data_IF_057066546078
#
_entry.id   IF_057066546078
#
_cell.length_a   1.000
_cell.length_b   1.000
_cell.length_c   1.000
_cell.angle_alpha   90.00
_cell.angle_beta   90.00
_cell.angle_gamma   90.00
#
_symmetry.space_group_name_H-M   'P 1'
#
loop_
_entity.id
_entity.type
_entity.pdbx_description
1 polymer ?
#
# COMPACT_ATOMS: atom_id res chain seq x y z
N UNK A 1 -1.14 -7.88 22.38
CA UNK A 1 -1.62 -6.84 22.26
C UNK A 1 -1.61 -6.12 23.65
N UNK A 2 -0.62 -5.16 23.96
CA UNK A 2 -0.85 -4.07 25.42
C UNK A 2 -1.82 -3.73 26.06
N UNK A 3 -1.99 -3.60 27.38
CA UNK A 3 -3.30 -3.60 27.77
C UNK A 3 -3.64 -2.04 27.57
N UNK A 4 -2.49 -1.34 27.02
CA UNK A 4 -2.70 0.41 26.47
C UNK A 4 -3.01 0.79 25.48
N UNK A 5 -2.57 -0.46 24.60
CA UNK A 5 -3.10 -0.53 23.13
C UNK A 5 -4.52 -1.08 23.05
N UNK A 6 -4.99 -1.92 23.75
CA UNK A 6 -6.26 -2.17 23.87
C UNK A 6 -7.70 -0.88 24.03
N UNK A 7 -6.89 -0.39 25.44
CA UNK A 7 -7.77 1.03 25.93
C UNK A 7 -8.08 1.98 25.12
N UNK A 8 -6.80 2.21 23.93
CA UNK A 8 -6.47 3.21 22.71
C UNK A 8 -7.75 2.84 21.75
N UNK A 9 -7.53 1.42 21.43
CA UNK A 9 -8.41 1.22 20.69
C UNK A 9 -9.57 1.19 20.89
N UNK A 10 -10.31 0.65 22.25
CA UNK A 10 -11.69 1.15 22.88
C UNK A 10 -12.24 2.71 22.65
N UNK A 11 -10.77 3.56 22.95
CA UNK A 11 -11.43 4.77 22.96
C UNK A 11 -11.95 5.69 22.17
N UNK A 12 -10.83 4.69 20.77
CA UNK A 12 -11.45 5.00 19.43
C UNK A 12 -12.39 4.72 18.94
N UNK A 13 -12.73 3.36 19.23
CA UNK A 13 -14.02 2.77 18.83
C UNK A 13 -15.19 3.93 19.18
N UNK A 14 -14.94 4.53 20.67
CA UNK A 14 -16.31 4.93 21.47
C UNK A 14 -16.58 6.20 20.74
N UNK A 15 -15.30 6.62 20.42
CA UNK A 15 -15.14 8.39 19.65
C UNK A 15 -15.63 8.27 18.24
N UNK A 16 -15.85 7.15 17.73
CA UNK A 16 -16.51 6.57 16.31
C UNK A 16 -18.05 6.40 16.21
N UNK A 17 -18.19 5.41 17.39
CA UNK A 17 -19.56 5.40 16.92
C UNK A 17 -20.38 6.63 17.83
N UNK A 18 -19.69 7.40 18.40
CA UNK A 18 -20.24 8.80 19.11
C UNK A 18 -20.65 9.62 18.19
N UNK A 19 -19.53 9.95 16.74
CA UNK A 19 -19.66 11.12 16.34
C UNK A 19 -20.13 10.44 15.06
N UNK A 20 -20.67 9.22 14.56
CA UNK A 20 -21.89 8.62 14.37
C UNK A 20 -23.10 9.10 14.28
N UNK A 21 -23.36 8.69 15.70
CA UNK A 21 -24.56 9.27 15.96
C UNK A 21 -24.93 10.51 16.37
N UNK A 22 -23.94 11.09 16.29
CA UNK A 22 -24.54 12.43 15.92
C UNK A 22 -24.66 12.89 14.78
N UNK A 23 -23.52 12.21 13.65
CA UNK A 23 -24.14 12.92 12.41
C UNK A 23 -25.48 12.15 11.97
N UNK A 24 -25.79 11.42 12.87
CA UNK A 24 -27.04 10.48 12.35
C UNK A 24 -28.48 11.52 12.91
N UNK A 25 -28.01 12.11 14.28
CA UNK A 25 -29.05 12.81 14.72
C UNK A 25 -28.95 14.19 14.36
N UNK A 26 -28.19 14.73 13.77
CA UNK A 26 -27.76 15.73 13.09
C UNK A 26 -28.55 15.77 11.68
N UNK A 27 -28.67 14.65 10.67
CA UNK A 27 -29.45 14.41 9.97
C UNK A 27 -30.94 14.12 10.39
N UNK A 28 -31.02 13.45 11.14
CA UNK A 28 -32.68 13.68 11.63
C UNK A 28 -33.50 14.91 11.95
N UNK A 29 -32.04 15.73 12.41
CA UNK A 29 -32.95 17.48 12.48
C UNK A 29 -32.77 18.65 12.03
N UNK A 30 -31.97 18.25 11.09
CA UNK A 30 -31.50 19.22 9.42
C UNK A 30 -32.22 20.49 9.42
N UNK A 31 -33.63 20.47 9.73
CA UNK A 31 -34.35 21.71 10.21
C UNK A 31 -34.09 22.43 10.94
N UNK A 32 -33.52 22.04 12.19
CA UNK A 32 -32.80 22.99 13.21
C UNK A 32 -31.65 23.85 13.07
N UNK A 33 -30.71 23.17 12.46
CA UNK A 33 -29.42 23.81 12.32
C UNK A 33 -29.39 24.17 10.79
N UNK A 34 -30.46 23.90 9.63
CA UNK A 34 -29.99 24.24 8.59
C UNK A 34 -28.70 24.75 7.69
N UNK A 35 -27.99 25.70 7.13
CA UNK A 35 -26.90 25.39 6.24
C UNK A 35 -25.71 24.98 7.21
N UNK A 36 -26.17 24.82 8.63
CA UNK A 36 -24.80 23.83 9.07
C UNK A 36 -24.56 22.78 9.56
N UNK A 37 -25.58 22.26 9.37
CA UNK A 37 -26.14 20.38 9.54
C UNK A 37 -25.08 19.76 8.25
N UNK A 38 -25.20 20.37 6.86
CA UNK A 38 -24.14 19.59 6.14
C UNK A 38 -22.63 19.37 6.22
N UNK A 39 -22.32 20.77 6.86
CA UNK A 39 -20.84 20.48 7.54
C UNK A 39 -20.85 20.37 8.91
N UNK A 40 -21.44 19.84 9.43
CA UNK A 40 -21.23 19.46 10.54
C UNK A 40 -21.62 17.67 10.46
N UNK A 41 -22.62 17.31 9.75
CA UNK A 41 -22.46 16.18 9.21
C UNK A 41 -21.22 15.31 8.67
N UNK A 42 -20.75 16.13 7.96
CA UNK A 42 -18.76 15.75 7.43
C UNK A 42 -18.21 15.69 8.01
N UNK A 43 -18.03 16.63 8.90
CA UNK A 43 -17.04 16.73 10.28
C UNK A 43 -17.27 15.21 10.92
N UNK A 44 -18.28 15.05 11.38
CA UNK A 44 -18.29 14.61 12.39
C UNK A 44 -18.22 12.92 11.83
N UNK A 45 -18.80 12.85 10.14
CA UNK A 45 -18.36 11.51 9.57
C UNK A 45 -16.81 11.49 9.27
N UNK A 46 -16.44 11.90 8.72
CA UNK A 46 -14.56 12.44 8.63
C UNK A 46 -14.00 11.94 10.30
N UNK A 47 -14.55 12.37 11.39
CA UNK A 47 -14.32 12.16 12.80
C UNK A 47 -14.24 10.64 13.27
N UNK A 48 -15.53 10.08 12.52
CA UNK A 48 -15.60 8.79 12.99
C UNK A 48 -14.70 7.52 11.90
N UNK A 49 -14.27 8.05 10.76
CA UNK A 49 -13.67 7.68 9.94
C UNK A 49 -12.44 7.72 10.48
N UNK A 50 -11.86 8.88 10.80
CA UNK A 50 -10.10 8.45 11.24
C UNK A 50 -10.30 8.12 12.84
N UNK A 51 -11.32 7.95 13.11
CA UNK A 51 -11.27 7.22 14.62
C UNK A 51 -11.43 5.96 14.61
N UNK A 52 -12.35 4.83 13.49
CA UNK A 52 -12.03 3.77 12.90
C UNK A 52 -10.89 3.03 12.52
N UNK A 53 -9.94 4.20 11.86
CA UNK A 53 -8.45 3.75 11.34
C UNK A 53 -7.58 3.53 12.69
N UNK A 54 -8.02 4.36 13.46
CA UNK A 54 -6.81 4.52 14.58
C UNK A 54 -7.48 3.61 15.46
N UNK A 55 -8.36 2.75 15.64
CA UNK A 55 -8.44 2.03 16.54
C UNK A 55 -8.32 0.56 15.76
N UNK A 56 -8.15 0.27 14.29
CA UNK A 56 -7.38 -0.96 13.71
C UNK A 56 -5.94 -0.74 13.51
N UNK A 57 -5.55 0.68 13.84
CA UNK A 57 -4.14 0.73 14.17
C UNK A 57 -3.71 0.62 15.89
N UNK A 58 -4.50 0.68 16.45
CA UNK A 58 -3.99 0.25 17.97
C UNK A 58 -3.74 -0.92 18.16
N UNK A 59 -4.71 -1.84 17.51
CA UNK A 59 -5.50 -3.75 17.42
C UNK A 59 -4.27 -3.77 16.40
N UNK A 60 -3.77 -3.65 16.29
CA UNK A 60 -2.54 -4.20 14.69
C UNK A 60 -1.31 -4.01 15.92
N UNK A 61 -0.74 -5.20 15.38
CA UNK A 61 0.71 -5.02 16.58
C UNK A 61 2.19 -4.77 15.53
N UNK A 62 2.56 -3.75 16.25
CA UNK A 62 3.57 -2.51 15.80
C UNK A 62 4.72 -2.76 14.83
N UNK A 63 4.97 -2.68 14.09
CA UNK A 63 5.80 -2.94 12.53
C UNK A 63 6.97 -2.38 13.02
N UNK A 64 8.46 -2.94 12.17
CA UNK A 64 9.64 -2.74 11.54
C UNK A 64 9.67 -2.89 10.09
N UNK A 65 9.63 -1.46 9.55
CA UNK A 65 9.14 -1.99 7.88
C UNK A 65 10.83 -1.82 7.01
N UNK A 66 11.02 -2.69 6.52
CA UNK A 66 12.58 -2.57 5.93
C UNK A 66 12.18 -2.11 4.35
N UNK A 67 11.87 -1.03 4.02
CA UNK A 67 12.07 -0.29 3.20
C UNK A 67 12.98 0.31 1.69
N UNK A 68 13.49 0.57 0.86
CA UNK A 68 14.43 1.21 -0.41
C UNK A 68 14.25 1.07 -1.16
N UNK A 69 14.95 1.28 -2.28
CA UNK A 69 14.99 1.43 -3.43
C UNK A 69 15.39 -0.77 -3.63
N UNK A 70 14.69 -0.87 -5.41
CA UNK A 70 15.15 -2.46 -6.13
C UNK A 70 16.55 -2.83 -5.72
N UNK A 71 16.71 -4.24 -5.07
CA UNK A 71 18.11 -4.71 -4.92
C UNK A 71 18.79 -3.67 -4.51
N UNK A 72 18.64 -3.08 -3.22
CA UNK A 72 19.75 -2.75 -1.88
C UNK A 72 19.37 -3.80 -1.20
N UNK A 73 19.66 -4.87 -1.36
CA UNK A 73 19.97 -6.13 0.03
C UNK A 73 18.66 -6.02 1.04
N UNK A 74 17.90 -5.27 0.96
CA UNK A 74 16.64 -5.51 1.62
C UNK A 74 16.29 -7.38 2.28
N UNK A 75 16.06 -7.63 1.23
CA UNK A 75 15.74 -9.36 1.64
C UNK A 75 16.77 -9.93 2.19
N UNK A 76 18.51 -9.79 1.88
CA UNK A 76 19.35 -10.20 2.95
C UNK A 76 19.49 -9.50 4.17
N UNK A 77 18.80 -8.19 4.69
CA UNK A 77 18.65 -7.62 5.75
C UNK A 77 17.48 -8.46 6.56
N UNK A 78 16.34 -8.40 5.96
CA UNK A 78 15.09 -9.08 6.80
C UNK A 78 15.86 -11.01 7.05
N UNK A 79 16.10 -11.33 6.13
CA UNK A 79 16.59 -12.63 6.31
C UNK A 79 17.44 -12.82 7.59
N UNK A 80 18.61 -11.79 7.64
CA UNK A 80 19.18 -11.72 9.13
C UNK A 80 18.94 -11.23 10.26
N UNK A 81 17.63 -10.44 9.79
CA UNK A 81 17.05 -9.69 11.01
C UNK A 81 15.63 -10.96 11.46
N UNK A 82 15.60 -11.91 10.59
CA UNK A 82 14.33 -13.05 10.95
C UNK A 82 15.08 -14.10 11.71
N UNK A 83 16.02 -14.39 11.11
CA UNK A 83 16.89 -16.02 12.23
C UNK A 83 17.91 -15.54 13.04
N UNK A 84 17.69 -16.58 13.79
CA UNK A 84 19.31 -16.44 14.60
C UNK A 84 20.88 -17.24 14.17
N UNK A 85 21.24 -16.13 14.56
CA UNK A 85 22.76 -16.62 14.30
C UNK A 85 22.92 -17.06 12.54
N UNK A 86 23.34 -18.18 12.20
CA UNK A 86 23.48 -18.71 10.98
C UNK A 86 22.41 -19.88 10.91
N UNK A 87 21.23 -19.92 11.62
CA UNK A 87 19.50 -20.63 11.13
C UNK A 87 19.53 -20.67 10.21
N UNK A 88 18.34 -21.44 9.85
CA UNK A 88 17.30 -21.17 8.40
C UNK A 88 16.55 -20.11 8.75
N UNK A 89 15.47 -19.72 8.06
CA UNK A 89 14.09 -18.98 8.06
C UNK A 89 13.24 -19.80 7.86
N UNK A 90 12.94 -20.56 8.60
CA UNK A 90 11.48 -21.19 8.55
C UNK A 90 10.67 -21.47 8.75
N UNK A 91 9.48 -21.11 7.82
CA UNK A 91 7.96 -20.61 7.97
C UNK A 91 6.72 -21.84 8.44
N UNK A 92 5.82 -21.44 9.28
CA UNK A 92 5.28 -22.20 9.70
C UNK A 92 3.62 -22.49 9.13
N UNK A 93 3.35 -23.06 8.32
CA UNK A 93 1.91 -22.86 8.00
C UNK A 93 1.15 -23.97 8.39
N UNK A 94 0.43 -23.93 9.34
CA UNK A 94 -0.32 -24.58 10.82
C UNK A 94 0.82 -25.86 10.85
N UNK A 95 1.97 -26.35 10.81
CA UNK A 95 2.27 -27.24 10.93
C UNK A 95 3.11 -28.18 9.63
N UNK A 96 2.63 -27.21 8.33
CA UNK A 96 3.56 -27.47 7.63
C UNK A 96 4.70 -26.45 7.54
N UNK A 97 6.45 -27.15 7.83
CA UNK A 97 7.30 -26.61 8.04
C UNK A 97 8.20 -26.14 6.18
N UNK A 98 8.49 -25.02 5.70
CA UNK A 98 9.51 -24.51 4.77
C UNK A 98 10.26 -23.24 4.85
N UNK A 99 11.11 -23.54 4.38
CA UNK A 99 12.52 -23.20 4.38
C UNK A 99 12.13 -21.67 3.21
N UNK A 100 11.95 -20.56 4.23
CA UNK A 100 11.41 -19.27 3.11
C UNK A 100 12.52 -19.06 2.34
N UNK A 101 13.76 -19.14 2.01
CA UNK A 101 14.65 -18.64 1.41
C UNK A 101 15.20 -19.96 0.38
N UNK A 102 14.95 -21.13 0.56
CA UNK A 102 15.40 -21.51 -0.38
C UNK A 102 13.71 -22.29 -1.37
N UNK A 103 12.81 -22.30 -0.72
CA UNK A 103 11.23 -22.79 -1.41
C UNK A 103 10.23 -21.66 -1.70
N UNK A 104 10.43 -20.56 -1.41
CA UNK A 104 9.41 -19.48 -1.18
C UNK A 104 9.69 -18.18 -1.63
N UNK A 105 10.93 -17.59 -1.40
CA UNK A 105 11.60 -16.47 -1.20
C UNK A 105 11.82 -16.39 -3.22
N UNK A 106 11.41 -15.55 -4.08
CA UNK A 106 12.07 -15.53 -5.65
C UNK A 106 13.21 -15.65 -5.38
N UNK A 107 13.82 -15.95 -6.56
CA UNK A 107 15.22 -15.94 -6.92
C UNK A 107 16.13 -14.60 -7.36
N UNK A 108 17.24 -13.92 -7.01
CA UNK A 108 17.12 -12.71 -7.08
C UNK A 108 18.00 -12.46 -8.40
N UNK A 109 17.57 -11.43 -8.88
CA UNK A 109 18.03 -10.34 -10.06
C UNK A 109 17.14 -9.68 -10.84
N UNK A 110 16.28 -9.88 -10.36
CA UNK A 110 14.68 -8.55 -11.26
C UNK A 110 14.10 -8.79 -9.90
N UNK A 111 13.32 -7.88 -10.04
CA UNK A 111 12.27 -7.18 -8.86
C UNK A 111 11.42 -8.38 -8.97
N UNK A 112 11.07 -8.67 -7.30
CA UNK A 112 10.91 -10.24 -7.22
C UNK A 112 9.06 -10.03 -6.77
N UNK A 113 9.39 -9.11 -6.29
CA UNK A 113 7.95 -8.98 -4.94
C UNK A 113 7.08 -7.72 -5.12
N UNK A 114 5.61 -7.91 -5.12
CA UNK A 114 4.42 -6.80 -5.37
C UNK A 114 3.53 -6.84 -4.44
N UNK A 115 3.95 -7.10 -3.39
CA UNK A 115 3.01 -7.24 -2.19
C UNK A 115 4.27 -7.45 -1.03
N UNK A 116 3.30 -6.48 0.39
CA UNK A 116 4.22 -6.83 1.80
C UNK A 116 4.20 -8.41 2.22
N UNK A 117 5.37 -8.13 2.96
CA UNK A 117 5.65 -9.67 3.46
C UNK A 117 5.84 -9.30 4.84
N UNK A 118 4.95 -9.80 5.84
CA UNK A 118 5.16 -9.81 7.10
C UNK A 118 5.42 -10.90 7.77
N UNK A 119 6.58 -10.98 8.45
CA UNK A 119 7.17 -11.92 9.43
C UNK A 119 6.97 -11.49 10.40
N UNK A 120 6.07 -12.43 11.36
CA UNK A 120 5.75 -12.60 12.61
C UNK A 120 5.94 -13.77 13.64
N UNK A 121 6.14 -13.70 14.83
CA UNK A 121 6.06 -15.61 15.82
C UNK A 121 4.49 -15.55 16.44
N UNK A 122 3.80 -14.93 15.93
CA UNK A 122 2.26 -15.24 16.21
C UNK A 122 1.44 -15.88 15.22
N UNK A 123 1.04 -17.05 16.06
CA UNK A 123 0.74 -18.13 15.15
C UNK A 123 -1.12 -17.58 14.47
N UNK A 124 -0.92 -17.83 13.69
CA UNK A 124 -2.51 -17.30 12.99
C UNK A 124 -3.93 -18.38 14.01
N UNK A 125 -4.50 -17.66 14.39
CA UNK A 125 -5.61 -17.64 15.19
C UNK A 125 -6.59 -18.63 13.85
N UNK A 126 -7.42 -19.56 14.36
CA UNK A 126 -8.53 -20.36 13.80
C UNK A 126 -8.13 -20.10 12.05
N UNK A 127 -7.39 -21.07 11.69
CA UNK A 127 -6.88 -21.04 10.22
C UNK A 127 -8.27 -22.42 9.70
N UNK A 128 -8.56 -21.79 8.60
CA UNK A 128 -9.40 -22.73 7.47
C UNK A 128 -8.56 -23.82 7.44
N UNK A 129 -9.26 -25.13 7.32
CA UNK A 129 -8.87 -26.53 7.18
C UNK A 129 -8.04 -26.68 5.62
N UNK A 130 -6.48 -27.37 5.83
CA UNK A 130 -5.71 -27.00 4.17
C UNK A 130 -5.25 -25.65 3.85
N UNK A 131 -6.27 -24.63 4.30
CA UNK A 131 -5.55 -23.37 4.14
C UNK A 131 -4.79 -22.70 4.99
N UNK A 132 -3.77 -22.57 5.31
CA UNK A 132 -2.85 -22.39 6.29
C UNK A 132 -2.07 -20.61 5.74
N UNK A 133 -1.90 -20.56 4.24
CA UNK A 133 -1.61 -18.98 4.06
C UNK A 133 -2.52 -18.06 4.06
N UNK A 134 -2.17 -17.09 4.52
CA UNK A 134 -3.10 -16.23 5.34
C UNK A 134 -2.37 -14.44 4.32
N UNK A 135 -3.14 -14.36 4.13
CA UNK A 135 -3.56 -13.26 2.75
C UNK A 135 -4.28 -11.80 3.28
N UNK A 136 -3.65 -10.68 3.39
CA UNK A 136 -4.28 -9.47 3.26
C UNK A 136 -5.32 -9.09 2.20
N UNK A 137 -6.24 -8.58 1.68
CA UNK A 137 -6.40 -8.01 0.54
C UNK A 137 -6.65 -6.66 0.54
N UNK A 138 -6.68 -6.27 -0.80
CA UNK A 138 -7.05 -4.67 -1.08
C UNK A 138 -8.48 -4.50 -1.41
N UNK A 139 -8.95 -3.33 -0.77
CA UNK A 139 -9.94 -3.29 -1.09
C UNK A 139 -10.56 -2.46 -2.60
N UNK A 140 -12.11 -2.46 -2.88
CA UNK A 140 -12.14 -1.73 -3.89
C UNK A 140 -11.98 -0.78 -3.83
N UNK A 141 -11.69 0.15 -3.17
CA UNK A 141 -10.90 1.37 -2.95
C UNK A 141 -9.72 1.83 -3.10
N UNK A 142 -8.93 0.52 -3.09
CA UNK A 142 -7.64 0.49 -2.77
C UNK A 142 -7.28 -0.15 -4.55
N UNK A 143 -7.68 -0.52 -5.46
CA UNK A 143 -7.91 -1.08 -6.52
C UNK A 143 -7.75 0.63 -7.34
N UNK A 144 -8.65 1.26 -6.94
CA UNK A 144 -9.35 2.78 -7.50
C UNK A 144 -8.15 3.52 -7.17
N UNK A 145 -7.32 3.71 -5.88
CA UNK A 145 -6.25 3.99 -5.40
C UNK A 145 -4.61 4.07 -6.44
N UNK A 146 -4.92 2.72 -6.57
CA UNK A 146 -3.23 2.14 -7.23
C UNK A 146 -4.03 2.47 -8.73
N UNK A 147 -4.87 2.48 -10.04
CA UNK A 147 -5.18 2.66 -10.57
C UNK A 147 -5.02 3.70 -11.22
N UNK A 148 -5.41 5.02 -10.30
CA UNK A 148 -5.30 6.53 -10.10
C UNK A 148 -3.82 6.73 -9.97
N UNK A 149 -3.20 5.75 -9.20
CA UNK A 149 -1.52 6.45 -8.78
C UNK A 149 -1.21 6.24 -10.10
N UNK A 150 -0.87 5.00 -11.13
CA UNK A 150 -0.45 5.03 -11.77
C UNK A 150 -0.46 5.42 -13.11
N UNK A 151 -2.65 6.58 -13.24
CA UNK A 151 -1.98 7.26 -14.43
C UNK A 151 -1.73 8.26 -14.01
N UNK A 152 -1.70 9.00 -12.82
CA UNK A 152 -1.11 10.44 -12.07
C UNK A 152 0.25 10.68 -12.52
N UNK A 153 0.84 9.46 -11.75
CA UNK A 153 2.02 9.41 -11.56
C UNK A 153 3.14 8.84 -12.34
N UNK A 154 2.57 7.85 -13.53
CA UNK A 154 3.35 7.45 -14.91
C UNK A 154 2.95 7.94 -15.92
N UNK A 155 1.52 8.18 -16.30
CA UNK A 155 1.20 9.08 -17.63
C UNK A 155 1.64 10.43 -17.92
N UNK A 156 2.03 10.99 -18.71
CA UNK A 156 2.11 12.09 -18.88
C UNK A 156 0.71 13.27 -19.33
N UNK A 157 0.63 13.73 -18.13
CA UNK A 157 -0.71 14.28 -18.19
C UNK A 157 -0.81 15.61 -19.28
N UNK A 158 -0.04 16.22 -19.31
CA UNK A 158 0.37 17.19 -20.69
C UNK A 158 0.29 17.06 -21.79
N UNK A 159 -0.20 15.62 -22.44
CA UNK A 159 0.01 14.92 -23.45
C UNK A 159 -1.63 14.58 -23.57
N UNK A 160 -2.82 14.55 -22.56
CA UNK A 160 -3.91 14.07 -22.15
C UNK A 160 -4.88 15.31 -21.98
N UNK A 161 -5.86 15.41 -22.92
CA UNK A 161 -6.81 16.46 -22.53
C UNK A 161 -7.63 16.72 -21.38
N UNK A 162 -7.06 17.53 -20.33
CA UNK A 162 -8.26 18.10 -19.44
C UNK A 162 -10.25 17.66 -19.76
N UNK A 163 -10.74 17.34 -18.88
CA UNK A 163 -11.98 17.05 -19.00
C UNK A 163 -12.54 18.86 -18.84
N UNK A 164 -13.29 18.64 -19.73
CA UNK A 164 -14.18 19.71 -18.96
C UNK A 164 -15.44 19.38 -17.77
N UNK A 165 -15.10 20.90 -16.94
CA UNK A 165 -16.45 20.05 -15.95
C UNK A 165 -17.84 19.63 -16.31
N UNK A 166 -18.19 19.95 -17.30
CA UNK A 166 -19.79 19.68 -17.53
C UNK A 166 -19.71 18.39 -18.18
N UNK A 167 -18.55 17.90 -19.28
CA UNK A 167 -18.59 16.53 -19.08
C UNK A 167 -18.89 15.86 -18.41
N UNK A 168 -17.75 15.68 -17.36
CA UNK A 168 -17.83 15.10 -16.51
C UNK A 168 -19.42 15.03 -15.72
N UNK A 169 -19.98 16.02 -15.08
CA UNK A 169 -21.23 16.21 -14.99
C UNK A 169 -21.89 15.76 -15.77
N UNK A 170 -22.07 15.66 -17.06
CA UNK A 170 -23.10 15.04 -17.84
C UNK A 170 -22.81 13.42 -17.83
N UNK A 171 -21.50 12.72 -17.80
CA UNK A 171 -21.38 11.57 -17.38
C UNK A 171 -21.74 11.09 -16.31
N UNK A 172 -21.69 11.83 -15.18
CA UNK A 172 -22.42 11.69 -13.82
C UNK A 172 -23.72 11.58 -14.09
N UNK A 173 -24.04 12.26 -14.73
CA UNK A 173 -26.10 12.11 -14.77
C UNK A 173 -26.24 11.22 -15.56
N UNK A 174 -25.38 10.53 -16.82
CA UNK A 174 -26.18 9.03 -16.58
C UNK A 174 -25.77 7.87 -16.19
N UNK A 175 -25.06 8.24 -15.27
CA UNK A 175 -24.58 6.79 -14.15
C UNK A 175 -25.84 6.99 -13.19
N UNK A 176 -26.24 8.40 -12.75
CA UNK A 176 -26.59 8.67 -11.71
C UNK A 176 -28.32 7.88 -12.22
N UNK A 177 -28.88 7.93 -13.38
CA UNK A 177 -29.98 7.16 -14.09
C UNK A 177 -30.22 5.90 -13.53
N UNK A 178 -29.15 5.30 -13.16
CA UNK A 178 -28.93 3.34 -12.54
C UNK A 178 -28.78 3.34 -11.47
N UNK A 179 -29.06 4.68 -10.92
CA UNK A 179 -29.13 4.01 -9.09
C UNK A 179 -29.76 3.35 -8.37
N UNK A 180 -29.49 2.62 -7.91
CA UNK A 180 -30.24 1.57 -7.10
C UNK A 180 -30.54 2.29 -5.52
N UNK A 181 -31.22 0.88 -4.65
CA UNK A 181 -30.48 0.93 -3.50
C UNK A 181 -28.95 0.75 -3.42
N UNK A 182 -28.27 1.21 -1.52
CA UNK A 182 -27.20 0.87 -1.37
C UNK A 182 -27.12 -0.68 -1.24
N UNK A 183 -26.19 -1.11 -1.84
CA UNK A 183 -25.61 -2.84 -1.78
C UNK A 183 -24.94 -3.14 -0.40
N UNK A 184 -24.43 -2.77 0.31
CA UNK A 184 -23.71 -2.60 1.78
C UNK A 184 -22.32 -3.41 1.53
N UNK A 185 -22.02 -3.02 0.44
CA UNK A 185 -20.06 -3.54 0.05
C UNK A 185 -19.14 -1.95 -0.07
N UNK A 186 -19.70 -1.05 -0.08
CA UNK A 186 -19.00 0.66 -0.27
C UNK A 186 -19.68 1.56 0.40
N UNK A 187 -19.01 2.28 1.68
CA UNK A 187 -19.42 3.42 1.85
C UNK A 187 -19.22 4.75 1.56
N UNK A 188 -20.07 5.77 1.92
CA UNK A 188 -19.60 7.14 0.94
C UNK A 188 -18.24 7.81 1.81
N UNK A 189 -17.75 7.35 2.60
CA UNK A 189 -16.49 8.11 3.40
C UNK A 189 -15.29 7.06 2.63
N UNK A 190 -15.80 5.77 2.49
CA UNK A 190 -14.76 5.20 1.81
C UNK A 190 -14.04 5.89 0.48
N UNK A 191 -15.16 6.21 -0.68
CA UNK A 191 -15.11 7.32 -1.75
C UNK A 191 -14.36 8.87 -1.60
N UNK A 192 -14.64 9.21 -0.25
CA UNK A 192 -14.20 10.36 0.15
C UNK A 192 -12.72 10.65 0.74
N UNK A 193 -12.29 9.27 0.99
CA UNK A 193 -11.26 9.00 1.48
C UNK A 193 -10.26 8.28 0.15
N UNK A 194 -10.84 8.38 -1.10
CA UNK A 194 -10.22 8.22 -2.44
C UNK A 194 -9.67 9.47 -2.53
N UNK A 195 -10.57 10.30 -2.45
CA UNK A 195 -10.51 11.81 -2.53
C UNK A 195 -9.38 12.53 -2.14
N UNK A 196 -9.31 12.45 -0.66
CA UNK A 196 -7.98 13.11 0.61
C UNK A 196 -7.02 12.30 -0.24
N UNK A 197 -6.62 11.27 -0.99
CA UNK A 197 -6.01 10.35 -1.37
C UNK A 197 -5.13 10.93 -2.47
N UNK A 198 -5.92 11.25 -3.70
CA UNK A 198 -6.09 12.05 -4.73
C UNK A 198 -5.15 13.26 -4.51
N UNK A 199 -6.35 14.27 -3.73
CA UNK A 199 -5.87 15.65 -3.37
C UNK A 199 -4.36 15.92 -2.66
N UNK A 200 -4.46 14.43 -1.40
CA UNK A 200 -3.10 14.75 -1.09
C UNK A 200 -1.60 14.36 -2.08
N UNK A 201 -2.12 13.47 -2.72
CA UNK A 201 -0.50 13.31 -3.64
C UNK A 201 -0.64 14.05 -5.57
N UNK A 202 -1.64 14.25 -5.40
CA UNK A 202 -1.91 14.74 -7.24
C UNK A 202 -2.15 16.05 -6.61
N UNK A 203 -2.42 16.83 -5.87
CA UNK A 203 -2.99 18.62 -5.84
C UNK A 203 -2.66 19.26 -7.17
N UNK A 204 -1.46 19.15 -7.47
CA UNK A 204 -0.75 20.16 -8.28
C UNK A 204 -1.38 20.10 -9.96
N UNK A 205 -2.43 18.45 -9.99
CA UNK A 205 -2.45 18.16 -11.72
C UNK A 205 -3.83 18.96 -11.54
N UNK A 206 -4.08 19.33 -13.18
CA UNK A 206 -5.40 20.01 -13.17
C UNK A 206 -6.81 18.81 -12.87
N UNK A 207 -6.44 17.64 -13.83
CA UNK A 207 -7.82 17.01 -14.01
C UNK A 207 -8.49 16.61 -12.60
N UNK A 208 -7.18 16.62 -11.38
CA UNK A 208 -7.90 16.98 -9.99
C UNK A 208 -8.62 17.59 -8.91
N UNK A 209 -8.09 19.20 -9.80
CA UNK A 209 -8.66 20.31 -9.73
C UNK A 209 -10.16 20.19 -10.46
N UNK A 210 -10.28 19.58 -10.89
CA UNK A 210 -11.57 19.78 -12.22
C UNK A 210 -12.29 18.70 -11.15
N UNK A 211 -11.88 17.29 -10.62
CA UNK A 211 -12.54 16.42 -10.05
C UNK A 211 -13.08 17.02 -8.62
N UNK A 212 -12.00 17.51 -8.14
CA UNK A 212 -12.47 18.41 -6.56
C UNK A 212 -13.62 19.00 -6.59
N UNK A 213 -13.71 19.63 -7.62
CA UNK A 213 -15.33 20.62 -8.08
C UNK A 213 -16.21 19.60 -8.85
N UNK A 214 -16.54 18.86 -9.44
CA UNK A 214 -17.24 18.48 -10.33
C UNK A 214 -17.61 16.85 -9.93
N UNK A 215 -16.71 16.12 -9.29
CA UNK A 215 -16.86 14.66 -9.61
C UNK A 215 -17.34 14.19 -7.72
N UNK A 216 -16.60 14.56 -7.22
CA UNK A 216 -15.91 13.34 -5.50
C UNK A 216 -17.49 13.36 -4.35
N UNK A 217 -18.22 14.51 -4.46
CA UNK A 217 -19.12 14.73 -3.49
C UNK A 217 -20.34 13.65 -3.94
N UNK A 218 -21.02 13.83 -5.73
CA UNK A 218 -21.43 13.38 -6.44
C UNK A 218 -21.42 11.88 -6.37
N UNK A 219 -20.02 11.77 -6.82
CA UNK A 219 -19.45 10.36 -6.83
C UNK A 219 -20.05 9.34 -5.23
N UNK A 220 -19.44 9.95 -4.39
CA UNK A 220 -19.43 9.31 -2.92
C UNK A 220 -20.58 9.15 -2.64
N UNK A 221 -21.78 9.73 -2.88
CA UNK A 221 -23.32 9.66 -2.69
C UNK A 221 -23.99 8.49 -3.97
N UNK A 222 -22.92 8.78 -5.39
CA UNK A 222 -23.34 7.54 -6.12
C UNK A 222 -23.06 6.44 -6.11
N UNK A 223 -21.56 5.88 -5.67
CA UNK A 223 -20.78 4.68 -5.93
C UNK A 223 -21.23 3.38 -5.09
N UNK A 224 -21.99 3.69 -4.10
CA UNK A 224 -22.50 2.81 -3.00
C UNK A 224 -23.54 1.95 -3.77
N UNK A 225 -24.75 2.71 -4.59
CA UNK A 225 -26.15 2.60 -5.05
C UNK A 225 -25.90 2.02 -6.46
N UNK A 226 -24.84 2.13 -6.83
CA UNK A 226 -24.49 1.53 -8.32
C UNK A 226 -23.94 -0.45 -8.88
N UNK A 227 -24.57 -0.53 -9.61
CA UNK A 227 -23.70 -2.00 -10.04
C UNK A 227 -22.85 -2.15 -10.17
N UNK A 228 -21.55 -3.01 -10.45
CA UNK A 228 -20.50 -2.97 -10.42
C UNK A 228 -20.08 -2.44 -11.85
N UNK A 229 -20.56 -2.25 -13.18
CA UNK A 229 -20.42 -1.83 -14.55
C UNK A 229 -20.03 0.06 -14.30
N UNK A 230 -21.90 0.22 -13.65
CA UNK A 230 -21.71 1.77 -13.52
C UNK A 230 -21.25 2.11 -12.39
N UNK A 231 -20.54 1.35 -11.47
CA UNK A 231 -19.60 2.03 -10.81
C UNK A 231 -17.94 2.15 -11.26
N UNK A 232 -17.64 1.02 -12.01
CA UNK A 232 -16.12 1.03 -12.97
C UNK A 232 -16.53 2.08 -13.65
N UNK A 233 -17.41 2.63 -14.73
CA UNK A 233 -17.90 4.01 -15.15
C UNK A 233 -17.59 4.93 -14.62
N UNK A 234 -18.22 5.20 -13.47
CA UNK A 234 -17.65 6.38 -12.61
C UNK A 234 -16.45 6.28 -12.13
N UNK A 235 -15.69 5.74 -11.47
CA UNK A 235 -14.44 5.38 -11.21
C UNK A 235 -13.51 5.63 -12.55
N UNK A 236 -13.42 5.47 -13.49
CA UNK A 236 -13.07 5.52 -15.07
C UNK A 236 -13.32 7.09 -14.80
N UNK A 237 -13.45 7.89 -14.57
CA UNK A 237 -13.36 9.33 -14.65
C UNK A 237 -12.21 9.94 -14.10
N UNK A 238 -11.82 9.17 -13.22
CA UNK A 238 -10.63 9.47 -12.27
C UNK A 238 -9.07 9.51 -13.26
N UNK A 239 -9.42 8.18 -14.29
CA UNK A 239 -8.34 8.03 -15.06
C UNK A 239 -8.73 8.44 -16.45
N UNK A 240 -9.07 9.04 -16.77
CA UNK A 240 -9.44 9.24 -18.23
C UNK A 240 -10.09 8.49 -19.02
N UNK A 241 -11.22 7.43 -18.61
CA UNK A 241 -11.75 6.58 -19.17
C UNK A 241 -10.99 5.48 -20.20
N UNK A 242 -9.70 5.22 -19.68
CA UNK A 242 -8.71 4.10 -19.92
C UNK A 242 -9.38 2.83 -19.98
N UNK A 243 -9.95 2.20 -20.68
CA UNK A 243 -10.75 1.18 -21.03
C UNK A 243 -9.79 -0.35 -20.46
N UNK A 244 -8.89 -0.41 -20.30
CA UNK A 244 -8.02 -1.37 -19.82
C UNK A 244 -7.58 -1.56 -18.24
N UNK A 245 -7.70 -0.14 -17.43
CA UNK A 245 -8.09 0.25 -16.35
C UNK A 245 -8.93 0.31 -15.32
N UNK A 246 -10.82 0.54 -16.38
CA UNK A 246 -11.65 -0.29 -16.30
C UNK A 246 -12.02 -1.30 -15.82
N UNK A 247 -11.94 -1.89 -17.12
CA UNK A 247 -11.89 -3.62 -16.97
C UNK A 247 -11.59 -4.12 -16.09
N UNK A 248 -10.15 -4.11 -15.66
CA UNK A 248 -8.71 -4.49 -14.73
C UNK A 248 -10.13 -4.08 -13.20
N UNK A 249 -10.03 -2.85 -12.97
CA UNK A 249 -11.07 -2.70 -11.86
C UNK A 249 -12.15 -3.94 -11.52
N UNK A 250 -13.20 -3.94 -13.41
CA UNK A 250 -14.09 -4.76 -12.80
C UNK A 250 -13.81 -5.86 -12.58
N UNK A 251 -12.89 -6.79 -12.91
CA UNK A 251 -11.54 -8.04 -12.49
C UNK A 251 -12.44 -8.45 -11.33
N UNK A 252 -11.14 -7.30 -10.52
CA UNK A 252 -10.53 -7.48 -8.95
C UNK A 252 -12.01 -7.04 -8.46
N UNK A 253 -13.09 -6.08 -8.60
CA UNK A 253 -14.41 -6.04 -7.83
C UNK A 253 -14.92 -7.76 -8.39
N UNK A 254 -15.41 -8.03 -9.36
CA UNK A 254 -16.00 -9.33 -9.19
C UNK A 254 -15.41 -10.45 -8.52
N UNK A 255 -13.91 -10.31 -8.04
CA UNK A 255 -12.86 -11.46 -7.16
C UNK A 255 -13.31 -11.00 -5.80
N UNK A 256 -13.28 -9.63 -5.40
CA UNK A 256 -14.07 -9.18 -4.16
C UNK A 256 -15.40 -9.74 -4.08
N UNK A 257 -16.22 -9.60 -4.78
CA UNK A 257 -17.42 -9.31 -4.74
C UNK A 257 -18.10 -11.24 -4.32
N UNK A 258 -17.04 -12.01 -4.94
CA UNK A 258 -17.11 -14.23 -4.66
C UNK A 258 -16.61 -14.05 -3.53
N UNK A 259 -15.80 -13.61 -2.89
CA UNK A 259 -15.53 -13.22 -1.51
C UNK A 259 -15.65 -12.57 -0.49
N UNK A 260 -16.62 -11.44 -0.83
CA UNK A 260 -17.79 -11.06 -0.14
C UNK A 260 -16.99 -9.97 0.61
N UNK A 261 -15.94 -9.36 -0.19
CA UNK A 261 -15.26 -8.25 0.52
C UNK A 261 -14.57 -8.45 1.62
N UNK A 262 -14.38 -9.38 2.20
CA UNK A 262 -13.65 -9.56 3.06
C UNK A 262 -11.75 -8.89 3.06
N UNK A 263 -11.62 -8.83 3.96
CA UNK A 263 -10.30 -8.14 4.39
C UNK A 263 -9.07 -9.32 4.51
N UNK A 264 -9.18 -10.56 4.50
CA UNK A 264 -8.65 -11.81 4.56
C UNK A 264 -9.04 -13.06 3.75
N UNK A 265 -8.02 -13.51 3.26
CA UNK A 265 -8.33 -15.12 2.98
C UNK A 265 -7.08 -15.73 2.80
N UNK A 266 -7.83 -17.26 2.66
CA UNK A 266 -6.59 -18.23 3.15
C UNK A 266 -6.51 -19.54 1.87
N UNK A 267 -5.07 -19.12 1.28
CA UNK A 267 -4.57 -20.19 0.51
C UNK A 267 -4.30 -21.46 0.88
N UNK A 268 -4.18 -22.71 0.24
CA UNK A 268 -3.07 -23.61 0.74
C UNK A 268 -1.75 -23.46 0.17
N UNK A 269 -0.78 -23.92 0.72
CA UNK A 269 0.55 -23.54 0.37
C UNK A 269 1.19 -23.91 -1.45
N UNK A 270 -0.05 -24.34 -1.89
CA UNK A 270 0.21 -24.68 -3.51
C UNK A 270 0.29 -22.86 -3.90
N UNK A 271 -0.41 -21.63 -3.29
CA UNK A 271 0.15 -20.40 -3.93
C UNK A 271 1.44 -20.06 -3.86
N UNK A 272 2.29 -20.48 -2.67
CA UNK A 272 3.71 -20.24 -2.86
C UNK A 272 4.78 -21.16 -2.94
N UNK A 273 4.44 -22.10 -2.74
CA UNK A 273 5.39 -23.58 -3.74
C UNK A 273 4.59 -24.01 -4.99
N UNK A 274 5.21 -23.93 -6.13
CA UNK A 274 7.03 -23.77 -6.53
C UNK A 274 6.49 -22.25 -6.46
N UNK A 275 8.13 -22.19 -6.40
CA UNK A 275 8.87 -20.47 -6.50
C UNK A 275 7.95 -20.04 -7.71
N UNK A 276 8.36 -21.13 -8.82
CA UNK A 276 7.86 -20.36 -10.26
C UNK A 276 6.71 -19.81 -10.77
N UNK A 277 5.40 -20.41 -9.91
CA UNK A 277 4.32 -20.14 -10.23
C UNK A 277 4.01 -19.25 -8.49
N UNK A 278 4.89 -19.05 -7.35
CA UNK A 278 4.24 -18.11 -6.52
C UNK A 278 3.53 -16.60 -6.48
N UNK A 279 2.60 -16.61 -5.44
CA UNK A 279 1.61 -14.93 -5.85
C UNK A 279 3.01 -13.94 -5.36
N UNK A 280 3.86 -14.55 -5.11
CA UNK A 280 4.79 -13.46 -4.60
C UNK A 280 5.44 -13.15 -5.83
N UNK A 281 5.47 -13.36 -6.99
CA UNK A 281 6.28 -13.38 -7.79
C UNK A 281 5.70 -12.57 -9.13
N UNK A 282 6.23 -11.52 -8.82
CA UNK A 282 5.37 -10.33 -10.07
C UNK A 282 5.44 -10.37 -11.82
N UNK A 283 6.00 -11.37 -11.88
CA UNK A 283 5.70 -12.64 -13.00
C UNK A 283 4.43 -12.92 -13.51
N UNK A 284 4.01 -13.13 -12.01
CA UNK A 284 2.28 -13.53 -11.88
C UNK A 284 1.64 -13.05 -12.44
N UNK A 285 1.59 -11.51 -12.18
CA UNK A 285 0.92 -10.50 -12.97
C UNK A 285 0.88 -10.23 -14.64
N UNK A 286 2.01 -10.63 -14.95
CA UNK A 286 1.63 -10.76 -16.86
C UNK A 286 0.54 -11.36 -16.95
N UNK A 287 -0.06 -12.06 -16.58
CA UNK A 287 -1.31 -12.78 -17.06
C UNK A 287 -2.61 -11.90 -16.37
N UNK A 288 -2.57 -10.85 -16.27
CA UNK A 288 -3.59 -10.20 -15.27
C UNK A 288 -4.31 -9.47 -16.59
N UNK A 289 -5.70 -10.08 -17.03
CA UNK A 289 -6.93 -9.26 -18.00
C UNK A 289 -6.65 -10.75 -19.04
N UNK A 290 -6.07 -12.10 -18.89
CA UNK A 290 -6.09 -12.62 -20.19
C UNK A 290 -6.75 -14.04 -19.24
N UNK A 291 -6.85 -14.60 -20.36
CA UNK A 291 -7.27 -15.93 -19.98
C UNK A 291 -6.43 -17.26 -19.17
N UNK A 292 -6.31 -17.01 -17.83
CA UNK A 292 -5.02 -17.96 -17.28
C UNK A 292 -6.18 -18.93 -16.40
N UNK A 293 -5.27 -20.21 -16.81
CA UNK A 293 -5.80 -21.11 -16.35
C UNK A 293 -5.29 -21.75 -15.15
N UNK A 294 -4.22 -21.14 -14.97
CA UNK A 294 -3.83 -21.44 -12.84
C UNK A 294 -4.51 -20.72 -12.11
N UNK A 295 -4.89 -21.23 -11.55
CA UNK A 295 -6.24 -21.08 -10.42
C UNK A 295 -5.98 -21.31 -9.11
N UNK A 296 -6.11 -20.50 -8.23
CA UNK A 296 -5.85 -21.14 -6.65
C UNK A 296 -7.76 -21.39 -6.10
N UNK A 297 -7.66 -22.11 -4.83
CA UNK A 297 -8.92 -22.14 -4.28
C UNK A 297 -8.58 -20.78 -2.95
N UNK A 298 -9.64 -20.18 -3.01
CA UNK A 298 -9.38 -19.05 -1.69
C UNK A 298 -10.47 -18.68 -1.05
N UNK A 299 -10.01 -18.92 0.34
CA UNK A 299 -11.18 -19.20 1.51
C UNK A 299 -11.36 -18.09 2.05
N UNK A 300 -11.88 -17.20 2.80
CA UNK A 300 -12.51 -16.57 3.66
C UNK A 300 -12.67 -16.88 5.13
N UNK A 301 -12.69 -16.18 5.81
CA UNK A 301 -12.54 -16.82 7.41
C UNK A 301 -14.28 -16.95 7.97
N UNK A 302 -15.25 -16.27 6.98
CA UNK A 302 -16.60 -16.78 7.35
C UNK A 302 -17.26 -17.88 6.45
N UNK A 303 -15.86 -18.57 6.06
CA UNK A 303 -16.18 -20.03 5.15
C UNK A 303 -16.40 -19.78 3.80
N UNK A 304 -16.49 -18.94 2.61
CA UNK A 304 -16.62 -18.82 1.32
C UNK A 304 -15.77 -19.74 0.93
N UNK A 305 -15.93 -20.18 -0.25
CA UNK A 305 -14.54 -20.67 -0.73
C UNK A 305 -14.61 -20.24 -2.39
N UNK A 306 -13.71 -19.65 -2.95
CA UNK A 306 -14.14 -19.44 -4.71
C UNK A 306 -12.54 -20.15 -5.09
N UNK A 307 -12.89 -20.29 -6.14
CA UNK A 307 -11.68 -20.64 -7.43
C UNK A 307 -11.33 -19.30 -8.35
N UNK A 308 -10.00 -18.51 -7.76
CA UNK A 308 -9.80 -17.24 -8.81
C UNK A 308 -8.45 -17.35 -9.54
N UNK A 309 -8.24 -17.25 -10.20
CA UNK A 309 -7.25 -17.42 -11.38
C UNK A 309 -6.07 -16.78 -10.11
N UNK A 310 -4.47 -17.37 -10.48
CA UNK A 310 -3.46 -16.84 -9.62
C UNK A 310 -3.17 -15.34 -9.82
N UNK A 311 -3.08 -15.30 -10.81
CA UNK A 311 -2.71 -13.55 -10.98
C UNK A 311 -3.57 -12.56 -10.57
N UNK A 312 -4.83 -12.74 -10.21
CA UNK A 312 -5.88 -12.36 -9.71
C UNK A 312 -5.61 -11.90 -8.33
N UNK A 313 -5.34 -13.42 -7.58
CA UNK A 313 -4.67 -13.37 -6.34
C UNK A 313 -3.84 -12.69 -5.76
N UNK A 314 -2.75 -12.56 -7.20
CA UNK A 314 -1.48 -12.13 -6.97
C UNK A 314 -1.79 -10.80 -6.76
N UNK A 315 -2.32 -10.16 -7.66
CA UNK A 315 -3.23 -8.76 -8.08
C UNK A 315 -3.67 -8.07 -6.43
N UNK A 316 -4.48 -8.51 -6.11
CA UNK A 316 -5.63 -8.20 -5.05
C UNK A 316 -4.51 -8.62 -3.57
N UNK A 317 -4.06 -9.62 -3.54
CA UNK A 317 -2.81 -9.81 -2.14
C UNK A 317 -2.60 -8.27 -2.02
N UNK A 318 -2.52 -7.64 -0.79
CA UNK A 318 -1.45 -6.66 -0.28
C UNK A 318 -0.72 -6.93 0.99
N UNK A 319 -1.06 -7.47 1.40
CA UNK A 319 0.46 -8.48 2.82
C UNK A 319 0.05 -9.75 2.50
N UNK A 320 1.31 -10.35 2.76
CA UNK A 320 1.50 -12.15 3.40
C UNK A 320 2.00 -11.95 4.50
N UNK A 321 1.50 -13.10 4.93
CA UNK A 321 2.07 -13.09 6.72
C UNK A 321 2.89 -14.17 6.60
N UNK A 322 3.79 -14.77 7.01
CA UNK A 322 4.80 -15.48 7.23
C UNK A 322 4.86 -15.97 8.68
N UNK A 323 4.53 -16.93 9.23
CA UNK A 323 4.68 -17.31 10.86
C UNK A 323 5.70 -17.76 10.59
N UNK A 324 6.60 -17.20 11.69
CA UNK A 324 8.15 -17.99 11.95
C UNK A 324 8.19 -18.98 12.59
N UNK A 325 8.76 -19.78 12.68
CA UNK A 325 8.59 -21.23 13.38
C UNK A 325 9.52 -21.00 14.76
N UNK A 326 10.45 -19.78 14.98
CA UNK A 326 11.54 -19.82 16.03
C UNK A 326 11.19 -18.16 16.32
N UNK A 327 11.32 -17.57 17.48
CA UNK A 327 11.88 -16.03 18.16
C UNK A 327 13.29 -16.39 17.72
N UNK A 328 13.40 -15.01 16.68
CA UNK A 328 14.99 -14.74 16.71
C UNK A 328 15.99 -13.98 17.62
N UNK A 329 15.05 -13.06 18.01
CA UNK A 329 15.29 -11.94 18.93
C UNK A 329 13.81 -11.91 19.78
N UNK A 330 14.05 -11.33 21.15
CA UNK A 330 12.54 -10.90 21.38
C UNK A 330 12.03 -9.73 21.24
N UNK A 331 12.60 -8.89 21.03
CA UNK A 331 11.73 -7.69 20.26
C UNK A 331 10.47 -8.14 19.45
N UNK A 332 9.94 -9.27 18.86
CA UNK A 332 9.34 -10.03 18.24
C UNK A 332 8.35 -10.23 18.77
N UNK A 333 8.55 -10.37 20.39
CA UNK A 333 7.21 -10.39 21.58
C UNK A 333 6.03 -9.41 21.42
N UNK A 334 6.99 -7.78 20.47
CA UNK A 334 6.39 -6.68 20.89
C UNK A 334 6.03 -6.04 18.73
N UNK A 335 6.72 -6.70 18.42
CA UNK A 335 6.81 -5.82 16.77
C UNK A 335 7.24 -7.19 15.86
N UNK A 336 6.33 -6.78 14.25
CA UNK A 336 6.64 -7.78 13.93
C UNK A 336 7.80 -7.25 12.73
N UNK A 337 8.59 -7.80 11.27
CA UNK A 337 9.08 -7.02 10.32
C UNK A 337 8.23 -7.47 9.27
N UNK A 338 8.22 -6.10 8.72
CA UNK A 338 7.23 -5.88 6.95
C UNK A 338 8.75 -5.52 6.18
N UNK A 339 8.70 -6.72 4.94
CA UNK A 339 9.54 -6.46 3.59
C UNK A 339 8.83 -5.39 2.68
N UNK A 340 8.79 -4.42 2.61
CA UNK A 340 7.90 -3.84 1.94
C UNK A 340 9.09 -3.77 -0.27
N UNK A 341 7.93 -3.93 -1.05
CA UNK A 341 8.70 -4.48 -2.81
C UNK A 341 9.19 -3.08 -2.70
N UNK A 342 10.21 -3.40 -3.43
CA UNK A 342 11.58 -2.26 -3.51
C UNK A 342 10.70 -1.08 -4.95
N UNK A 343 11.44 0.57 -3.83
CA UNK A 343 10.70 1.50 -4.50
C UNK A 343 11.32 1.49 -6.23
N UNK A 344 10.49 2.04 -6.68
CA UNK A 344 10.26 2.08 -8.38
C UNK A 344 10.60 3.42 -8.81
N UNK A 345 11.22 3.85 -9.63
CA UNK A 345 11.24 5.45 -10.77
C UNK A 345 10.01 5.61 -11.52
N UNK A 346 9.35 6.35 -11.35
CA UNK A 346 7.85 6.51 -12.09
C UNK A 346 8.54 7.19 -14.25
N UNK A 347 7.39 6.67 -14.52
CA UNK A 347 7.57 6.92 -15.84
C UNK A 347 7.04 8.38 -16.30
N UNK A 348 7.22 8.57 -17.71
CA UNK A 348 6.62 9.59 -18.43
C UNK A 348 5.98 9.01 -19.91
N UNK A 349 5.06 8.49 -19.42
CA UNK A 349 4.31 7.78 -20.46
C UNK A 349 3.52 8.67 -21.06
N UNK A 350 3.70 8.77 -22.54
CA UNK A 350 3.19 9.99 -23.44
C UNK A 350 1.89 8.75 -24.43
N UNK A 351 2.06 8.14 -24.52
CA UNK A 351 1.06 7.29 -25.20
C UNK A 351 0.83 5.75 -24.36
N UNK A 352 -0.59 6.31 -23.71
CA UNK A 352 -1.00 4.89 -23.05
C UNK A 352 -1.46 3.89 -23.60
N UNK A 353 -2.24 4.23 -25.08
CA UNK A 353 -2.41 2.93 -25.83
C UNK A 353 -1.57 2.14 -25.98
N UNK A 354 0.21 2.68 -26.71
CA UNK A 354 1.10 2.20 -27.38
C UNK A 354 1.50 1.38 -26.24
N UNK A 355 1.32 1.75 -24.58
CA UNK A 355 1.80 1.01 -23.56
C UNK A 355 1.55 -0.20 -23.36
N UNK A 356 -0.11 0.41 -23.29
CA UNK A 356 -0.59 -1.42 -23.10
C UNK A 356 -0.75 -1.96 -24.19
N UNK A 357 -0.35 -1.81 -25.34
CA UNK A 357 -0.54 -2.77 -26.43
C UNK A 357 1.06 -3.63 -26.14
N UNK A 358 1.93 -3.70 -25.40
CA UNK A 358 2.92 -4.17 -24.93
C UNK A 358 2.89 -5.38 -24.08
N UNK A 359 3.64 -6.76 -24.27
CA UNK A 359 3.25 -7.66 -24.03
C UNK A 359 2.85 -7.74 -22.07
N UNK A 360 3.17 -6.87 -21.36
CA UNK A 360 3.38 -6.04 -20.03
C UNK A 360 3.03 -4.82 -19.63
N UNK A 361 2.20 -4.54 -20.62
CA UNK A 361 1.94 -3.38 -20.50
C UNK A 361 1.02 -2.60 -19.72
N UNK A 362 0.04 -3.66 -19.02
CA UNK A 362 -0.97 -3.78 -18.12
C UNK A 362 -0.29 -4.11 -16.83
N UNK A 363 0.15 -5.11 -16.57
CA UNK A 363 1.84 -5.24 -15.69
C UNK A 363 2.22 -4.37 -14.87
N UNK A 364 2.98 -3.83 -16.28
CA UNK A 364 3.90 -2.76 -15.38
C UNK A 364 2.92 -1.36 -15.13
N UNK A 365 1.74 -0.97 -15.25
CA UNK A 365 1.14 -0.27 -14.49
C UNK A 365 0.87 -0.16 -13.75
N UNK A 366 -0.02 -1.61 -13.52
CA UNK A 366 -0.46 -1.97 -12.04
C UNK A 366 0.48 -2.16 -11.06
N UNK A 367 1.46 -2.78 -11.37
CA UNK A 367 2.80 -2.93 -10.59
C UNK A 367 3.55 -1.93 -9.93
N UNK A 368 3.61 -0.65 -10.60
CA UNK A 368 3.80 0.12 -10.25
C UNK A 368 3.09 0.88 -9.40
N UNK A 369 1.64 1.45 -10.04
CA UNK A 369 0.92 1.76 -9.08
C UNK A 369 0.46 1.34 -7.22
N UNK A 370 0.40 -0.12 -7.64
CA UNK A 370 1.05 -0.86 -6.41
C UNK A 370 1.55 -0.82 -5.37
N UNK A 371 3.08 -0.96 -5.91
CA UNK A 371 4.06 -0.85 -4.98
C UNK A 371 3.95 0.76 -4.16
N UNK A 372 3.88 1.52 -5.21
CA UNK A 372 3.92 3.04 -4.48
C UNK A 372 2.38 3.01 -3.33
N UNK A 373 1.49 2.27 -3.89
CA UNK A 373 -0.08 2.78 -2.99
C UNK A 373 0.16 1.62 -2.13
N UNK A 374 1.21 0.17 -2.11
CA UNK A 374 1.03 -0.21 -0.69
C UNK A 374 1.96 0.65 0.58
N UNK A 375 3.30 1.37 -0.04
CA UNK A 375 3.81 2.40 0.95
C UNK A 375 3.05 3.35 1.76
N UNK A 376 2.05 4.22 0.84
CA UNK A 376 1.48 5.22 0.98
C UNK A 376 0.28 4.81 1.91
N UNK A 377 -0.04 3.41 1.63
CA UNK A 377 -1.56 2.95 2.64
C UNK A 377 -1.05 2.98 3.77
N UNK A 378 0.00 1.66 4.03
CA UNK A 378 0.76 1.46 5.51
C UNK A 378 1.23 2.72 6.40
N UNK A 379 1.94 3.89 5.71
CA UNK A 379 2.18 5.15 6.29
C UNK A 379 0.76 5.63 6.72
N UNK A 380 -0.12 5.82 5.73
CA UNK A 380 -1.53 6.40 6.23
C UNK A 380 -2.06 5.83 7.45
N UNK A 381 -2.36 4.89 7.40
CA UNK A 381 -3.01 3.90 7.90
C UNK A 381 -1.85 3.61 9.97
N UNK A 382 -0.53 4.22 9.46
CA UNK A 382 0.11 3.90 11.18
C UNK A 382 0.43 2.52 11.06
N UNK A 383 0.47 1.78 10.22
CA UNK A 383 1.00 0.12 10.28
C UNK A 383 2.81 0.21 10.12
N UNK A 384 2.99 1.21 9.32
CA UNK A 384 4.70 1.60 9.35
C UNK A 384 5.50 1.92 10.13
N UNK A 385 5.50 1.96 11.43
CA UNK A 385 5.75 2.80 12.94
C UNK A 385 7.63 2.85 12.90
N UNK A 386 8.14 2.19 12.61
CA UNK A 386 9.76 2.57 12.20
C UNK A 386 10.16 2.00 11.15
N UNK A 387 11.15 2.73 10.43
CA UNK A 387 11.43 2.19 9.04
C UNK A 387 13.40 2.11 8.61
N UNK A 388 13.52 1.06 8.55
CA UNK A 388 14.94 0.43 8.42
C UNK A 388 15.34 1.14 6.65
N UNK A 389 15.74 2.06 6.49
CA UNK A 389 15.62 2.51 5.37
C UNK A 389 17.03 2.29 4.59
N UNK A 390 17.19 0.89 3.75
CA UNK A 390 18.17 0.56 3.10
C UNK A 390 18.79 1.08 1.75
N UNK A 391 19.64 1.63 1.40
CA UNK A 391 20.89 2.21 0.76
C UNK A 391 21.79 1.09 0.42
N UNK A 392 21.98 0.69 -1.12
CA UNK A 392 23.08 0.24 -1.02
C UNK A 392 23.92 0.88 -1.93
N UNK A 393 25.43 0.33 -2.75
CA UNK A 393 26.67 1.45 -2.68
C UNK A 393 26.89 2.44 -3.87
N UNK A 394 25.55 1.95 -5.09
CA UNK A 394 25.45 2.43 -6.47
C UNK A 394 24.65 3.88 -6.24
N UNK A 395 24.85 4.40 -7.43
CA UNK A 395 24.05 6.07 -7.56
C UNK A 395 22.52 5.05 -7.01
N UNK A 396 21.82 6.16 -7.04
CA UNK A 396 20.40 5.88 -6.35
C UNK A 396 19.71 6.83 -7.69
N UNK A 397 18.87 5.32 -7.91
CA UNK A 397 18.33 5.49 -9.50
C UNK A 397 16.87 6.26 -9.07
N UNK A 398 16.15 5.92 -8.23
CA UNK A 398 14.88 6.05 -7.56
C UNK A 398 14.71 7.51 -7.31
N UNK A 399 14.45 8.66 -8.10
CA UNK A 399 14.50 10.00 -7.86
C UNK A 399 13.33 10.25 -6.77
N UNK A 400 12.59 9.45 -7.14
CA UNK A 400 11.29 9.52 -6.08
C UNK A 400 11.34 9.08 -4.20
N UNK A 401 12.53 8.62 -4.17
CA UNK A 401 12.72 8.00 -2.65
C UNK A 401 12.84 9.36 -1.56
N UNK A 402 13.17 10.01 -2.43
CA UNK A 402 13.41 11.55 -0.87
C UNK A 402 12.63 12.21 -0.44
N UNK A 403 11.20 12.17 -1.11
CA UNK A 403 9.69 12.76 -1.21
C UNK A 403 9.17 11.61 -0.64
N UNK A 404 9.23 10.31 -0.83
CA UNK A 404 8.33 9.37 -0.18
C UNK A 404 8.64 9.35 1.52
N UNK A 405 10.57 9.19 1.55
CA UNK A 405 11.03 9.55 3.12
C UNK A 405 10.82 10.34 3.84
N UNK A 406 10.57 12.25 3.16
CA UNK A 406 10.13 12.76 3.61
C UNK A 406 8.60 13.12 3.88
N UNK A 407 7.91 12.66 3.06
CA UNK A 407 6.40 12.72 3.71
C UNK A 407 6.48 11.45 4.79
N UNK A 408 6.97 10.60 5.00
CA UNK A 408 6.35 9.42 6.01
C UNK A 408 7.06 10.20 7.42
N UNK A 409 8.57 10.80 7.00
CA UNK A 409 9.35 11.99 8.17
C UNK A 409 8.13 12.84 9.10
N UNK A 410 7.67 13.05 7.93
CA UNK A 410 6.79 14.79 7.87
C UNK A 410 5.50 13.89 8.61
N UNK A 411 5.02 12.80 8.60
CA UNK A 411 3.92 12.05 9.36
C UNK A 411 3.94 11.64 10.58
N UNK A 412 5.28 10.94 10.86
CA UNK A 412 5.54 10.28 12.15
C UNK A 412 5.98 10.88 12.70
N UNK A 413 7.13 11.67 12.85
CA UNK A 413 7.96 12.84 13.67
C UNK A 413 7.75 14.21 13.41
N UNK A 414 7.44 14.90 12.54
CA UNK A 414 7.14 16.03 12.24
C UNK A 414 8.10 16.56 11.46
N UNK A 415 7.00 17.81 10.33
CA UNK A 415 8.11 18.22 8.89
C UNK A 415 9.46 19.24 9.32
N UNK A 416 9.35 20.07 10.67
CA UNK A 416 10.58 20.66 10.88
C UNK A 416 11.04 20.09 12.20
N UNK A 417 12.35 20.47 12.21
CA UNK A 417 13.44 19.82 13.64
C UNK A 417 12.79 20.33 14.60
N UNK A 418 12.15 21.20 14.55
CA UNK A 418 11.18 21.61 16.26
C UNK A 418 10.48 20.45 16.80
N UNK A 419 9.26 19.88 16.00
CA UNK A 419 8.63 18.74 15.90
C UNK A 419 9.24 17.78 15.76
N UNK A 420 10.10 17.74 15.05
CA UNK A 420 11.07 16.42 15.64
C UNK A 420 11.71 16.07 16.91
N UNK A 421 12.62 17.34 17.19
CA UNK A 421 12.87 17.16 18.34
C UNK A 421 12.06 17.11 19.44
N UNK A 422 10.89 17.32 19.56
CA UNK A 422 9.38 16.79 20.62
C UNK A 422 9.54 15.41 20.45
N UNK A 423 10.01 14.36 19.26
CA UNK A 423 9.60 13.05 19.98
C UNK A 423 10.65 12.75 20.99
N UNK A 424 10.28 11.91 21.64
CA UNK A 424 11.37 11.01 22.48
C UNK A 424 12.19 10.13 21.59
N UNK A 425 11.84 9.66 20.46
CA UNK A 425 12.27 8.24 19.85
C UNK A 425 12.66 8.31 18.62
N UNK A 426 13.90 8.32 18.08
CA UNK A 426 13.96 8.40 16.51
C UNK A 426 13.82 6.93 15.57
N UNK A 427 11.86 6.90 14.72
CA UNK A 427 12.30 5.31 14.01
C UNK A 427 12.45 5.48 12.37
N UNK A 428 13.38 6.51 12.16
CA UNK A 428 13.75 6.30 11.39
C UNK A 428 15.71 5.89 11.31
N UNK A 429 15.86 4.49 11.13
CA UNK A 429 17.16 3.90 10.80
C UNK A 429 17.85 3.90 9.23
N UNK A 430 18.66 4.23 9.38
CA UNK A 430 19.29 4.47 7.40
C UNK A 430 20.65 3.50 7.49
N UNK A 431 20.37 2.37 7.19
CA UNK A 431 21.23 1.10 6.84
C UNK A 431 21.92 1.23 5.40
N UNK A 432 22.99 1.64 5.71
CA UNK A 432 23.90 0.93 4.70
C UNK A 432 24.38 -0.58 4.23
N UNK A 433 23.45 -0.97 3.19
CA UNK A 433 23.72 -2.45 2.81
C UNK A 433 24.84 -2.45 2.14
N UNK A 434 25.42 -4.23 2.00
CA UNK A 434 26.59 -4.42 0.98
C UNK A 434 27.69 -3.52 1.69
N UNK A 435 27.69 -3.52 2.68
CA UNK A 435 28.82 -2.36 3.40
C UNK A 435 30.08 -3.24 3.01
N UNK A 436 30.18 -4.32 3.12
CA UNK A 436 31.21 -5.30 2.76
C UNK A 436 32.06 -4.59 1.60
N UNK A 437 31.71 -4.02 0.65
CA UNK A 437 31.90 -4.00 -1.11
C UNK A 437 32.60 -2.87 -0.42
N UNK A 438 32.65 -1.59 0.44
CA UNK A 438 33.68 -0.55 1.14
C UNK A 438 35.08 -1.57 1.53
N UNK A 439 35.19 -2.49 1.85
CA UNK A 439 35.99 -3.33 2.16
C UNK A 439 37.14 -4.01 0.89
N UNK A 440 36.28 -3.95 -0.21
CA UNK A 440 37.56 -4.86 -1.48
C UNK A 440 38.48 -3.61 -1.81
N UNK A 441 39.17 -4.19 -2.06
CA UNK A 441 40.31 -2.91 -2.65
C UNK A 441 40.41 -3.46 -4.34
N UNK A 442 40.35 -2.66 -4.95
CA UNK A 442 40.82 -2.64 -6.25
C UNK A 442 42.03 -2.12 -6.48
N UNK A 443 42.78 -2.82 -7.33
CA UNK A 443 44.15 -2.97 -7.83
C UNK A 443 44.88 -0.94 -7.92
N UNK A 444 43.45 -0.07 -8.05
CA UNK A 444 44.10 1.10 -8.67
C UNK A 444 43.46 2.21 -7.90
N UNK A 445 43.44 1.69 -6.54
CA UNK A 445 42.66 2.78 -5.89
C UNK A 445 43.74 3.75 -4.59
N UNK A 446 44.36 4.72 -5.13
CA UNK A 446 44.96 5.24 -3.84
C UNK A 446 44.35 5.79 -2.65
N UNK A 447 42.56 6.28 -3.12
CA UNK A 447 41.51 6.38 -1.80
C UNK A 447 41.67 5.74 -0.28
N UNK A 448 42.12 6.35 1.11
CA UNK A 448 42.27 6.06 2.09
C UNK A 448 40.31 5.44 2.72
N UNK A 449 40.15 4.54 3.32
CA UNK A 449 39.26 4.30 4.06
C UNK A 449 38.44 4.92 4.62
N UNK A 450 38.73 6.06 4.78
CA UNK A 450 38.38 7.32 5.60
C UNK A 450 37.30 7.79 4.42
N UNK A 451 38.46 8.37 3.29
CA UNK A 451 37.27 8.84 2.47
C UNK A 451 36.77 8.17 1.79
N UNK A 452 36.58 6.93 1.73
CA UNK A 452 35.66 6.08 1.13
C UNK A 452 34.46 6.14 1.96
N UNK A 453 34.12 6.02 3.38
CA UNK A 453 33.74 6.02 3.76
C UNK A 453 32.65 7.24 4.30
N UNK A 454 33.48 8.52 4.11
CA UNK A 454 32.93 10.09 4.28
C UNK A 454 32.06 10.24 2.44
N UNK A 455 32.33 9.50 1.61
CA UNK A 455 31.87 9.79 -0.04
C UNK A 455 30.87 9.21 0.48
N UNK A 456 30.44 8.14 0.67
CA UNK A 456 29.61 7.31 0.55
C UNK A 456 28.49 7.23 1.42
N UNK A 457 28.57 8.10 2.58
CA UNK A 457 27.51 8.74 3.95
C UNK A 457 27.47 9.95 2.35
N UNK A 458 28.24 10.88 2.04
CA UNK A 458 27.63 11.75 1.65
C UNK A 458 26.88 12.14 0.56
N UNK A 459 26.92 10.96 -0.42
CA UNK A 459 26.75 10.61 -1.77
C UNK A 459 24.92 9.84 -1.05
N UNK A 460 24.95 8.92 -0.43
CA UNK A 460 23.81 8.20 -0.21
C UNK A 460 22.73 8.48 0.80
N UNK A 461 23.51 9.88 1.54
CA UNK A 461 22.47 10.16 2.73
C UNK A 461 22.56 12.11 2.21
N UNK A 462 23.45 12.56 2.55
CA UNK A 462 23.37 14.32 2.28
C UNK A 462 23.04 14.88 1.17
N UNK A 463 23.61 14.52 0.26
CA UNK A 463 23.55 14.78 -1.46
C UNK A 463 21.88 14.30 -1.96
N UNK A 464 21.76 13.01 -2.13
CA UNK A 464 20.51 12.63 -2.10
C UNK A 464 19.11 12.48 -1.65
N UNK A 465 19.47 12.61 -0.36
CA UNK A 465 17.88 13.61 0.32
C UNK A 465 18.20 14.41 0.31
N UNK A 466 19.33 15.05 0.98
CA UNK A 466 19.74 16.57 1.20
C UNK A 466 19.19 17.15 0.00
N UNK A 467 19.44 17.36 -1.12
CA UNK A 467 19.28 17.89 -1.99
C UNK A 467 17.86 18.08 -2.14
N UNK A 468 16.54 18.00 -1.97
CA UNK A 468 15.27 18.48 -1.94
C UNK A 468 14.92 18.75 -0.64
N UNK A 469 15.33 18.31 0.35
CA UNK A 469 14.54 18.21 1.96
C UNK A 469 16.06 18.30 2.85
N UNK A 470 15.99 19.28 3.88
CA UNK A 470 16.49 19.66 5.11
C UNK A 470 16.90 18.73 6.34
N UNK A 471 15.68 17.29 6.14
CA UNK A 471 16.11 16.54 7.18
C UNK A 471 17.10 15.91 7.61
N UNK A 472 18.24 15.33 6.35
CA UNK A 472 19.45 14.69 6.80
C UNK A 472 20.68 16.01 6.90
N UNK A 473 20.36 16.86 7.02
CA UNK A 473 21.14 18.02 7.85
C UNK A 473 20.81 18.76 8.89
N UNK A 474 19.18 18.81 8.95
CA UNK A 474 18.96 19.15 10.49
C UNK A 474 17.81 18.56 10.61
N UNK A 475 18.15 17.37 11.24
CA UNK A 475 17.07 16.43 11.85
C UNK A 475 16.51 16.99 13.86
N UNK A 476 17.21 17.61 14.34
CA UNK A 476 16.69 18.42 15.45
C UNK A 476 17.36 20.04 15.17
N UNK A 477 16.92 21.07 15.63
CA UNK A 477 17.35 22.00 15.80
C UNK A 477 18.88 22.41 16.06
N UNK A 478 19.77 23.23 15.54
CA UNK A 478 21.06 23.13 15.37
C UNK A 478 21.99 22.17 14.94
#
# INVERSE_FOLDING_TARGET
MSPADEKLAERCAAIAETASAGAEWIDRNREQLRAEAEVAIKDLRRTAYVARRLETAARRKMCVGVFGPSQSGKSYLISALARSGQERLIADFGGELIDFIRDINPEGGRESTGLITRFTIDPALALPSGHAVQLRLLTQTDIVKILGNTFFADCKQSSLADPEPADISAAIDKIAARAGAPAGDLSEDEVLDCQEYFEKYFDANSRVKVLRRAYWQRAAALAPRLRPADRAALFGLIWGEVGAFTQLFLTFHQALAALGFADEAFCSTAALVPKQTSIIDVAMLARLGNDDPDSLEVVTREGRSVVLPRSTVTGLTAELRIVMQKKPYDFFDHTDLLDFPGARSREEIRDIDAQLAKPEGLKDFFLRGKVSYLFERYSANLELNTMLLCIGPSNQEVRGLPEIVAHWIAATHGATPEERAKKPDTALFFVLTQFDREFERKADWEATLSTRWSTRLFSSMLDFFGKYHSWPREWTPG
#
